data_IF_046792151656
#
_entry.id   IF_046792151656
#
_cell.length_a   1.000
_cell.length_b   1.000
_cell.length_c   1.000
_cell.angle_alpha   90.00
_cell.angle_beta   90.00
_cell.angle_gamma   90.00
#
_symmetry.space_group_name_H-M   'P 1'
#
loop_
_entity.id
_entity.type
_entity.pdbx_description
1 polymer ?
#
# COMPACT_ATOMS: atom_id res chain seq x y z
N UNK A 1 18.11 5.49 31.61
CA UNK A 1 16.49 4.15 30.90
C UNK A 1 16.19 4.50 29.40
N UNK A 2 16.45 3.48 28.68
CA UNK A 2 16.66 3.76 27.30
C UNK A 2 15.77 2.96 26.60
N UNK A 3 14.71 4.15 26.32
CA UNK A 3 13.36 3.66 25.53
C UNK A 3 14.17 3.21 24.19
N UNK A 4 13.90 1.64 24.29
CA UNK A 4 13.68 1.16 23.02
C UNK A 4 12.47 1.32 22.36
N UNK A 5 12.49 2.37 21.24
CA UNK A 5 11.61 2.67 20.15
C UNK A 5 11.67 1.30 19.64
N UNK A 6 10.55 -0.23 20.03
CA UNK A 6 10.31 -1.07 19.69
C UNK A 6 9.91 -0.35 17.90
N UNK A 7 10.24 -0.62 16.99
CA UNK A 7 9.60 -0.29 15.76
C UNK A 7 8.28 -1.60 15.22
N UNK A 8 6.93 -1.11 16.05
CA UNK A 8 5.95 -1.60 15.51
C UNK A 8 5.45 -1.65 14.17
N UNK A 9 5.61 -2.54 13.68
CA UNK A 9 4.71 -2.61 12.27
C UNK A 9 3.24 -3.23 12.10
N UNK A 10 2.57 -2.20 11.51
CA UNK A 10 0.99 -2.78 11.22
C UNK A 10 1.27 -3.69 10.61
N UNK A 11 0.75 -4.99 10.32
CA UNK A 11 0.61 -5.97 9.59
C UNK A 11 -1.05 -6.70 9.47
N UNK A 12 -1.26 -6.43 7.87
CA UNK A 12 -2.31 -6.99 7.55
C UNK A 12 -2.04 -8.03 6.43
N UNK A 13 -3.14 -8.69 6.22
CA UNK A 13 -2.98 -10.04 5.10
C UNK A 13 -4.17 -9.80 3.92
N UNK A 14 -4.13 -9.91 2.74
CA UNK A 14 -5.00 -10.21 1.58
C UNK A 14 -5.01 -11.36 1.25
N UNK A 15 -5.93 -12.11 0.22
CA UNK A 15 -5.91 -12.84 -0.81
C UNK A 15 -5.20 -12.11 -2.52
N UNK A 16 -4.52 -12.89 -3.08
CA UNK A 16 -4.24 -12.06 -4.11
C UNK A 16 -5.27 -11.73 -5.22
N UNK A 17 -6.88 -12.42 -4.36
CA UNK A 17 -8.15 -11.67 -5.31
C UNK A 17 -8.58 -10.86 -4.79
N UNK A 18 -8.14 -10.25 -3.52
CA UNK A 18 -9.18 -9.32 -3.01
C UNK A 18 -8.49 -7.95 -3.56
N UNK A 19 -6.71 -8.16 -3.65
CA UNK A 19 -5.89 -7.27 -4.41
C UNK A 19 -5.72 -7.03 -6.10
N UNK A 20 -6.30 -7.89 -6.48
CA UNK A 20 -6.52 -8.08 -8.02
C UNK A 20 -8.48 -7.46 -8.05
N UNK A 21 -9.21 -7.15 -7.78
CA UNK A 21 -10.43 -6.52 -6.91
C UNK A 21 -10.38 -5.06 -6.93
N UNK A 22 -9.44 -5.13 -5.96
CA UNK A 22 -9.13 -3.76 -5.54
C UNK A 22 -9.15 -2.54 -6.59
N UNK A 23 -9.93 -1.20 -6.11
CA UNK A 23 -9.82 -0.57 -7.10
C UNK A 23 -8.73 0.30 -7.37
N UNK A 24 -7.48 0.35 -8.23
CA UNK A 24 -6.00 0.44 -8.22
C UNK A 24 -5.88 2.11 -8.98
N UNK A 25 -6.47 2.30 -9.78
CA UNK A 25 -7.00 3.48 -10.55
C UNK A 25 -7.98 4.57 -9.49
N UNK A 26 -7.57 4.65 -8.22
CA UNK A 26 -8.02 5.99 -7.40
C UNK A 26 -7.27 6.58 -7.18
N UNK A 27 -7.19 7.93 -7.05
CA UNK A 27 -6.91 9.53 -6.78
C UNK A 27 -7.26 9.47 -5.61
N UNK A 28 -6.03 9.86 -4.28
CA UNK A 28 -6.52 10.15 -3.21
C UNK A 28 -5.76 11.86 -3.37
N UNK A 29 -6.75 12.50 -2.81
CA UNK A 29 -6.51 14.20 -2.38
C UNK A 29 -6.22 14.47 -0.88
N UNK A 30 -5.47 15.00 -0.42
CA UNK A 30 -5.09 15.56 0.91
C UNK A 30 -4.46 17.09 0.68
N UNK A 31 -4.96 17.90 1.89
CA UNK A 31 -4.44 19.11 2.03
C UNK A 31 -3.27 18.89 3.43
N UNK A 32 -2.24 19.45 2.63
CA UNK A 32 -1.14 19.65 3.30
C UNK A 32 -0.61 20.79 4.07
N UNK A 33 0.24 21.52 4.79
CA UNK A 33 0.73 22.45 4.97
C UNK A 33 2.45 22.10 4.89
N UNK A 34 3.07 23.29 4.23
CA UNK A 34 4.64 23.79 3.76
C UNK A 34 5.30 24.14 5.24
N UNK A 35 6.17 23.82 5.33
CA UNK A 35 7.08 24.30 6.47
C UNK A 35 6.88 26.26 6.95
N UNK A 36 6.50 26.90 5.79
CA UNK A 36 6.18 28.48 6.07
C UNK A 36 4.30 28.86 6.05
N UNK A 37 3.79 27.13 6.57
CA UNK A 37 2.18 27.51 6.64
C UNK A 37 1.45 27.92 5.29
N UNK A 38 2.08 27.64 4.44
CA UNK A 38 1.43 27.75 3.29
C UNK A 38 0.28 26.03 3.14
N UNK A 39 -1.00 26.48 2.33
CA UNK A 39 -1.52 25.06 2.25
C UNK A 39 -1.18 24.80 0.97
N UNK A 40 -1.02 23.52 0.43
CA UNK A 40 -1.32 22.93 -0.62
C UNK A 40 -1.74 21.62 -0.84
N UNK A 41 -2.24 21.01 -2.27
CA UNK A 41 -2.83 20.27 -2.55
C UNK A 41 -1.90 19.49 -2.84
N UNK A 42 -1.88 17.99 -1.83
CA UNK A 42 -1.38 16.69 -2.58
C UNK A 42 -2.50 15.79 -2.97
N UNK A 43 -1.79 14.81 -4.04
CA UNK A 43 -2.30 13.41 -4.29
C UNK A 43 -1.30 12.54 -4.24
N UNK A 44 -2.57 11.47 -4.09
CA UNK A 44 -1.63 9.85 -3.81
C UNK A 44 -2.47 9.50 -5.28
N UNK A 45 -1.91 8.54 -6.34
CA UNK A 45 -1.91 7.71 -7.19
C UNK A 45 -1.70 6.81 -7.02
N UNK A 46 -3.04 6.11 -6.64
CA UNK A 46 -2.63 4.16 -6.19
C UNK A 46 -2.17 3.34 -7.56
N UNK A 47 -2.48 3.80 -8.61
CA UNK A 47 -1.62 3.14 -9.60
C UNK A 47 -0.52 3.23 -10.12
N UNK A 48 -0.33 4.29 -10.15
CA UNK A 48 1.67 4.71 -9.36
C UNK A 48 2.13 4.07 -8.56
N UNK A 49 2.03 4.35 -7.43
CA UNK A 49 2.61 3.72 -6.35
C UNK A 49 2.46 2.00 -6.45
N UNK A 50 1.17 1.72 -6.67
CA UNK A 50 0.87 0.72 -6.86
C UNK A 50 1.84 -0.77 -8.16
N UNK A 51 1.54 -0.01 -8.74
CA UNK A 51 2.33 -0.55 -10.18
C UNK A 51 3.15 -1.53 -10.49
N UNK A 52 4.58 -2.03 -9.34
CA UNK A 52 5.67 -2.56 -9.26
C UNK A 52 4.84 -3.86 -8.20
N UNK A 53 3.92 -3.43 -7.39
CA UNK A 53 3.64 -4.62 -6.36
C UNK A 53 2.50 -5.39 -7.03
N UNK A 54 1.97 -4.48 -8.10
CA UNK A 54 0.77 -5.37 -8.88
C UNK A 54 1.31 -6.56 -9.31
N UNK A 55 2.44 -5.64 -10.30
CA UNK A 55 3.42 -6.65 -11.40
C UNK A 55 3.81 -7.92 -10.72
N UNK A 56 4.13 -8.01 -9.29
CA UNK A 56 4.16 -9.53 -8.69
C UNK A 56 3.42 -10.02 -8.26
N UNK A 57 2.20 -9.51 -7.69
CA UNK A 57 1.12 -10.07 -8.09
C UNK A 57 0.36 -10.63 -9.29
N UNK A 58 0.64 -10.03 -10.00
CA UNK A 58 0.21 -10.49 -11.00
C UNK A 58 0.95 -11.96 -11.82
N UNK A 59 2.37 -11.96 -11.49
CA UNK A 59 3.56 -12.72 -11.76
C UNK A 59 2.52 -14.49 -11.05
N UNK A 60 2.61 -13.60 -9.70
CA UNK A 60 2.39 -14.65 -9.01
C UNK A 60 0.79 -15.82 -9.06
N UNK A 61 0.03 -14.63 -9.67
CA UNK A 61 -1.55 -15.46 -10.34
C UNK A 61 -0.90 -16.33 -11.76
N UNK A 62 -0.39 -15.98 -11.95
CA UNK A 62 0.10 -16.93 -13.99
C UNK A 62 0.16 -18.07 -13.29
N UNK A 63 0.44 -19.15 -12.10
CA UNK A 63 0.93 -20.12 -12.04
C UNK A 63 0.03 -20.63 -10.89
N UNK A 64 -1.30 -20.12 -10.23
CA UNK A 64 -2.21 -20.76 -9.08
C UNK A 64 -3.20 -19.54 -9.35
N UNK A 65 -4.38 -20.62 -8.39
CA UNK A 65 -5.68 -19.75 -8.54
C UNK A 65 -5.20 -18.49 -7.24
N UNK A 66 -5.66 -17.24 -7.77
CA UNK A 66 -5.53 -16.22 -6.61
C UNK A 66 -6.26 -16.14 -5.35
N UNK A 67 -7.42 -16.86 -5.12
CA UNK A 67 -7.94 -17.01 -3.81
C UNK A 67 -7.18 -18.05 -3.11
N UNK A 68 -6.33 -18.91 -3.65
CA UNK A 68 -4.93 -20.11 -2.61
C UNK A 68 -3.69 -19.17 -2.08
N UNK A 69 -3.75 -17.73 -2.93
CA UNK A 69 -2.57 -17.34 -2.84
C UNK A 69 -2.75 -16.61 -1.39
N UNK A 70 -2.07 -16.14 -0.26
CA UNK A 70 -2.25 -15.16 1.12
C UNK A 70 -1.11 -14.32 0.57
N UNK A 71 -1.47 -13.33 0.75
CA UNK A 71 -0.03 -12.13 0.58
C UNK A 71 -0.22 -11.30 1.85
N UNK A 72 1.20 -11.14 3.12
CA UNK A 72 0.74 -10.28 4.04
C UNK A 72 1.98 -9.22 3.81
N UNK A 73 1.03 -8.30 4.06
CA UNK A 73 1.45 -6.74 3.80
C UNK A 73 2.16 -5.91 5.21
N UNK A 74 2.80 -5.60 5.24
CA UNK A 74 3.81 -4.69 6.71
C UNK A 74 3.86 -3.37 6.07
N UNK A 75 3.30 -2.41 6.97
CA UNK A 75 3.61 -0.91 7.02
C UNK A 75 4.60 -0.86 8.53
N UNK A 76 5.54 0.01 7.75
CA UNK A 76 6.29 0.99 8.91
C UNK A 76 5.38 1.74 9.18
N UNK A 77 5.55 1.78 10.45
CA UNK A 77 4.84 3.25 11.73
C UNK A 77 5.96 4.35 11.54
#
# INVERSE_FOLDING_TARGET
>A
MQIRNSEYHTTTWFTAEELLAFNWNQVFHYEDETMNGEKIMEFVDYAECGKTFMEVVNRLYSRKNPSDIRLIIAFDN
#
